data_IF_351396519248
#
_entry.id   IF_351396519248
#
_cell.length_a   1.000
_cell.length_b   1.000
_cell.length_c   1.000
_cell.angle_alpha   90.00
_cell.angle_beta   90.00
_cell.angle_gamma   90.00
#
_symmetry.space_group_name_H-M   'P 1'
#
loop_
_entity.id
_entity.type
_entity.pdbx_description
1 polymer ?
#
# COMPACT_ATOMS: atom_id res chain seq x y z
N UNK A 1 -0.38 -5.77 -5.07
CA UNK A 1 0.59 -6.32 -4.94
C UNK A 1 0.37 -6.68 -3.48
N UNK A 2 1.34 -8.00 -2.98
CA UNK A 2 1.15 -8.36 -1.31
C UNK A 2 2.39 -8.84 -1.10
N UNK A 3 2.56 -8.21 0.70
CA UNK A 3 3.44 -8.19 0.84
C UNK A 3 3.55 -8.68 2.59
N UNK A 4 4.74 -9.41 3.45
CA UNK A 4 4.46 -9.89 4.54
C UNK A 4 5.32 -9.27 5.52
N UNK A 5 5.04 -8.89 6.80
CA UNK A 5 6.36 -8.54 7.43
C UNK A 5 7.39 -9.84 7.95
N UNK A 6 8.15 -9.12 7.96
CA UNK A 6 9.51 -10.23 8.17
C UNK A 6 10.03 -10.72 9.48
N UNK A 7 9.49 -10.18 10.68
CA UNK A 7 10.01 -9.82 12.13
C UNK A 7 8.58 -9.14 12.48
N UNK A 8 8.22 -9.39 13.35
CA UNK A 8 7.77 -8.80 14.82
C UNK A 8 8.30 -7.73 15.02
N UNK A 9 7.82 -6.56 15.26
CA UNK A 9 8.33 -5.62 15.92
C UNK A 9 7.29 -4.62 16.80
N UNK A 10 7.94 -4.40 18.10
CA UNK A 10 7.14 -3.74 18.95
C UNK A 10 6.83 -1.99 18.45
N UNK A 11 7.69 -1.43 17.46
CA UNK A 11 7.05 -0.33 16.71
C UNK A 11 6.36 -0.40 16.17
N UNK A 12 5.94 -1.64 15.22
CA UNK A 12 4.57 -2.00 14.58
C UNK A 12 3.63 -2.84 14.78
N UNK A 13 3.16 -2.35 16.61
CA UNK A 13 1.62 -3.33 17.02
C UNK A 13 0.74 -3.92 16.53
N UNK A 14 0.34 -3.02 15.02
CA UNK A 14 -0.68 -3.59 14.19
C UNK A 14 -0.24 -3.85 12.96
N UNK A 15 0.48 -4.98 13.16
CA UNK A 15 1.30 -5.80 12.30
C UNK A 15 1.99 -6.94 12.96
N UNK A 16 1.29 -8.20 12.26
CA UNK A 16 1.52 -9.29 12.19
C UNK A 16 2.29 -10.46 11.53
N UNK A 17 3.35 -10.72 11.78
CA UNK A 17 4.61 -11.71 11.10
C UNK A 17 4.02 -12.79 10.48
N UNK A 18 3.75 -12.70 8.95
CA UNK A 18 3.61 -13.77 8.52
C UNK A 18 2.54 -13.28 7.39
N UNK A 19 1.54 -12.77 8.42
CA UNK A 19 0.21 -12.38 7.74
C UNK A 19 0.35 -11.29 6.71
N UNK A 20 -0.64 -11.87 5.62
CA UNK A 20 -0.29 -11.14 3.67
C UNK A 20 -1.12 -9.87 4.24
N UNK A 21 -0.37 -8.82 4.02
CA UNK A 21 -1.26 -7.22 3.74
C UNK A 21 -0.84 -6.73 2.24
N UNK A 22 -2.35 -6.28 1.77
CA UNK A 22 -2.43 -5.80 0.46
C UNK A 22 -1.62 -4.03 0.39
N UNK A 23 -0.79 -4.10 -0.49
CA UNK A 23 -0.18 -2.94 -0.68
C UNK A 23 -1.28 -1.73 -1.58
N UNK A 24 -1.70 -0.82 -0.51
CA UNK A 24 -2.81 0.11 -1.15
C UNK A 24 -2.05 1.07 -2.21
N UNK A 25 -0.99 1.47 -2.09
CA UNK A 25 0.00 2.41 -2.78
C UNK A 25 1.36 2.42 -2.15
N UNK A 26 2.28 3.30 -2.22
CA UNK A 26 3.71 3.55 -2.36
C UNK A 26 4.11 5.36 -1.98
N UNK A 27 4.70 5.30 -0.79
CA UNK A 27 5.22 6.89 -1.21
C UNK A 27 6.39 6.47 -0.75
N UNK A 28 7.76 6.67 -1.83
CA UNK A 28 9.10 6.98 -1.91
C UNK A 28 9.36 5.26 -1.40
N UNK A 29 9.80 5.12 0.11
CA UNK A 29 10.36 3.72 0.39
C UNK A 29 9.43 3.33 1.38
N UNK A 30 7.93 3.73 1.23
CA UNK A 30 7.04 3.06 2.00
C UNK A 30 5.72 2.64 1.56
N UNK A 31 5.95 1.82 2.15
CA UNK A 31 4.37 1.00 1.61
C UNK A 31 3.30 1.46 2.66
N UNK A 32 1.87 1.96 1.85
CA UNK A 32 0.54 2.24 2.59
C UNK A 32 -0.31 0.84 2.65
N UNK A 33 -0.26 0.31 3.91
CA UNK A 33 -1.23 -0.55 3.86
C UNK A 33 -1.99 -0.63 5.34
N UNK A 34 -2.77 -1.50 4.71
CA UNK A 34 -4.01 -1.39 5.57
C UNK A 34 -3.50 -2.59 6.86
N UNK A 35 -3.45 -2.13 7.74
CA UNK A 35 -2.80 -2.43 8.79
C UNK A 35 -4.17 -3.97 10.09
N UNK A 36 -3.37 -4.24 10.83
CA UNK A 36 -4.76 -4.68 11.36
C UNK A 36 -5.74 -4.39 12.72
N UNK A 37 -5.29 -3.21 12.78
CA UNK A 37 -6.43 -2.27 13.30
C UNK A 37 -7.83 -1.41 11.92
N UNK A 38 -7.17 -1.81 10.67
CA UNK A 38 -7.98 -1.23 9.63
C UNK A 38 -7.39 -0.27 9.20
N UNK A 39 -6.59 0.38 9.86
CA UNK A 39 -6.05 1.60 9.10
C UNK A 39 -4.92 1.93 7.89
N UNK A 40 -4.94 2.33 7.24
CA UNK A 40 -4.22 2.76 6.56
C UNK A 40 -2.96 3.92 6.68
N UNK A 41 -2.07 3.16 7.64
CA UNK A 41 -0.35 3.33 7.69
C UNK A 41 0.48 2.96 6.46
N UNK A 42 1.49 4.05 6.69
CA UNK A 42 2.59 4.27 5.93
C UNK A 42 3.77 3.15 6.92
N UNK A 43 4.35 2.13 6.04
CA UNK A 43 5.44 1.45 7.04
C UNK A 43 6.74 1.33 6.09
N UNK A 44 7.96 1.13 6.67
CA UNK A 44 9.19 1.34 6.20
C UNK A 44 8.94 -0.11 5.15
N UNK A 45 9.44 0.02 3.60
CA UNK A 45 9.22 -1.35 2.96
C UNK A 45 10.48 -2.46 3.40
N UNK A 46 11.32 -1.88 3.96
CA UNK A 46 12.71 -2.69 3.97
C UNK A 46 12.01 -4.30 5.14
N UNK A 47 11.17 -3.36 6.14
CA UNK A 47 10.37 -4.51 7.13
C UNK A 47 9.77 -5.78 6.44
N UNK A 48 9.55 -5.86 5.35
CA UNK A 48 8.50 -6.51 4.37
C UNK A 48 9.39 -8.01 3.47
N UNK A 49 8.56 -8.64 3.09
CA UNK A 49 8.82 -9.56 1.92
C UNK A 49 7.79 -9.23 0.96
N UNK A 50 8.47 -9.37 -0.08
CA UNK A 50 7.16 -9.27 -0.96
C UNK A 50 6.38 -10.43 -1.51
N UNK A 51 5.56 -10.97 -1.66
CA UNK A 51 5.02 -12.38 -1.50
C UNK A 51 4.21 -12.08 -3.03
N UNK A 52 3.46 -11.46 -3.56
CA UNK A 52 2.70 -11.21 -4.93
C UNK A 52 3.40 -9.31 -5.46
N UNK A 53 4.46 -9.29 -6.25
CA UNK A 53 5.10 -8.05 -6.69
C UNK A 53 4.19 -7.08 -7.57
N UNK A 54 3.03 -7.75 -8.21
CA UNK A 54 2.09 -7.05 -9.39
C UNK A 54 1.06 -6.39 -8.89
N UNK A 55 1.17 -5.09 -9.43
CA UNK A 55 0.56 -3.60 -9.09
C UNK A 55 -0.73 -3.99 -9.75
N UNK A 56 -1.95 -3.36 -9.42
CA UNK A 56 -2.83 -3.16 -10.15
C UNK A 56 -2.71 -2.07 -11.40
N UNK A 57 -3.15 -2.19 -12.66
CA UNK A 57 -3.07 -1.19 -13.59
C UNK A 57 -3.43 -0.02 -13.57
N UNK A 58 -3.97 0.77 -12.81
CA UNK A 58 -4.69 1.87 -12.36
C UNK A 58 -3.85 2.66 -11.37
N UNK A 59 -2.95 1.67 -11.10
CA UNK A 59 -1.65 2.82 -10.11
C UNK A 59 -1.44 4.09 -10.94
N UNK A 60 -1.53 5.16 -10.80
CA UNK A 60 -0.37 6.33 -11.36
C UNK A 60 0.56 7.01 -10.37
N UNK A 61 1.94 6.66 -11.34
CA UNK A 61 2.83 6.83 -10.79
C UNK A 61 3.46 8.60 -10.85
N UNK A 62 3.92 8.80 -9.98
CA UNK A 62 4.65 10.07 -9.91
C UNK A 62 6.16 10.27 -9.31
N UNK A 63 7.22 10.81 -9.76
CA UNK A 63 8.51 10.99 -9.34
C UNK A 63 8.72 11.89 -8.81
N UNK A 64 9.20 12.06 -7.91
CA UNK A 64 10.30 13.10 -6.90
C UNK A 64 11.64 13.45 -7.48
N UNK A 65 12.17 14.71 -6.80
CA UNK A 65 13.33 14.86 -8.09
C UNK A 65 14.67 13.89 -7.22
N UNK A 66 14.38 13.32 -6.02
CA UNK A 66 15.39 11.86 -5.80
C UNK A 66 15.31 10.59 -6.60
N UNK A 67 14.17 10.84 -7.60
CA UNK A 67 13.73 9.81 -8.31
C UNK A 67 12.61 8.69 -7.57
N UNK A 68 12.47 8.90 -6.63
CA UNK A 68 11.74 8.28 -5.29
C UNK A 68 10.23 8.18 -6.15
N UNK A 69 9.42 7.32 -5.80
CA UNK A 69 8.45 6.79 -6.23
C UNK A 69 6.88 7.09 -5.35
N UNK A 70 5.78 7.88 -5.88
CA UNK A 70 4.87 8.25 -5.86
C UNK A 70 3.82 7.24 -6.67
N UNK A 71 2.83 6.13 -5.92
CA UNK A 71 1.87 5.44 -6.65
C UNK A 71 0.51 5.24 -5.75
N UNK A 72 -0.45 5.54 -6.46
CA UNK A 72 -1.96 5.17 -5.34
C UNK A 72 -2.60 4.82 -7.06
N UNK A 73 -3.53 4.69 -6.68
CA UNK A 73 -4.98 4.42 -7.76
C UNK A 73 -5.78 5.77 -7.73
N UNK A 74 -6.45 6.18 -9.30
CA UNK A 74 -6.78 7.41 -9.41
C UNK A 74 -7.43 8.36 -8.51
N UNK A 75 -8.63 7.23 -7.68
CA UNK A 75 -9.33 7.72 -6.93
C UNK A 75 -8.57 8.14 -5.85
N UNK A 76 -7.70 7.73 -5.23
CA UNK A 76 -6.82 7.82 -3.69
C UNK A 76 -5.44 8.78 -4.32
N UNK A 77 -5.36 9.57 -5.63
CA UNK A 77 -4.02 9.91 -5.93
C UNK A 77 -4.10 11.64 -5.96
N UNK A 78 -4.27 11.86 -5.30
CA UNK A 78 -4.51 13.82 -4.86
C UNK A 78 -3.83 13.89 -3.72
N UNK A 79 -3.70 15.61 -3.57
CA UNK A 79 -3.23 16.00 -2.96
C UNK A 79 -3.94 16.16 -1.60
N UNK A 80 -3.13 15.56 -0.32
CA UNK A 80 -4.01 15.64 0.81
C UNK A 80 -4.88 14.90 0.92
N UNK A 81 -5.16 13.34 0.41
CA UNK A 81 -6.20 12.64 0.61
C UNK A 81 -6.42 11.85 2.17
N UNK A 82 -5.23 11.67 2.27
CA UNK A 82 -4.87 10.55 3.19
C UNK A 82 -5.09 11.71 4.61
N UNK A 83 -4.96 13.09 4.44
CA UNK A 83 -4.78 13.87 5.75
C UNK A 83 -6.00 14.09 5.82
N UNK A 84 -7.40 14.11 4.62
CA UNK A 84 -8.42 14.38 4.93
C UNK A 84 -9.04 12.78 5.63
N UNK A 85 -8.68 11.71 5.19
CA UNK A 85 -9.01 10.64 5.50
C UNK A 85 -9.14 10.15 7.36
N UNK A 86 -7.99 11.08 7.34
CA UNK A 86 -7.48 10.62 8.77
C UNK A 86 -8.23 11.47 9.75
N UNK A 87 -8.24 12.82 9.01
CA UNK A 87 -9.09 13.78 9.82
C UNK A 87 -10.66 13.49 9.99
N UNK A 88 -11.37 12.67 9.32
CA UNK A 88 -12.72 11.95 9.10
C UNK A 88 -13.24 12.29 8.37
N UNK A 89 -12.99 13.14 7.05
CA UNK A 89 -13.63 13.62 6.01
C UNK A 89 -14.28 12.33 5.65
N UNK A 90 -15.62 12.27 5.57
CA UNK A 90 -16.36 11.28 5.18
C UNK A 90 -16.50 11.17 3.59
N UNK A 91 -15.91 12.13 2.79
CA UNK A 91 -15.81 11.69 0.95
C UNK A 91 -14.93 10.81 1.12
N UNK A 92 -13.38 10.97 1.60
CA UNK A 92 -12.56 10.57 1.46
C UNK A 92 -12.41 8.91 2.53
N UNK A 93 -12.74 9.03 3.19
CA UNK A 93 -13.41 7.65 3.63
C UNK A 93 -14.03 6.82 2.94
N UNK A 94 -15.30 7.30 2.14
CA UNK A 94 -16.34 6.13 1.45
C UNK A 94 -15.34 6.37 0.18
N UNK A 95 -14.55 7.06 -0.30
CA UNK A 95 -13.82 6.80 -1.71
C UNK A 95 -12.98 5.81 -1.27
N UNK A 96 -12.50 6.30 -0.01
CA UNK A 96 -11.24 4.96 0.45
C UNK A 96 -11.56 3.30 0.61
N UNK A 97 -12.75 3.39 1.25
CA UNK A 97 -13.25 1.79 1.26
C UNK A 97 -14.04 1.10 -0.24
N UNK A 98 -14.64 1.69 -0.70
CA UNK A 98 -14.88 1.89 -2.37
C UNK A 98 -13.99 1.03 -2.79
N UNK A 99 -12.74 1.78 -3.41
CA UNK A 99 -11.60 1.48 -3.66
C UNK A 99 -10.97 0.17 -3.02
N UNK A 100 -10.69 0.31 -2.31
CA UNK A 100 -10.37 -0.57 -0.98
C UNK A 100 -11.00 -2.42 -1.05
N UNK A 101 -12.44 -2.26 -0.71
CA UNK A 101 -13.25 -3.05 -1.20
C UNK A 101 -13.40 -3.74 -2.90
N UNK A 102 -13.28 -3.21 -3.79
CA UNK A 102 -13.13 -3.49 -5.22
C UNK A 102 -12.04 -4.77 -5.49
N UNK A 103 -10.81 -3.61 -4.90
CA UNK A 103 -9.53 -4.57 -5.05
C UNK A 103 -9.54 -5.96 -4.32
N UNK A 104 -10.03 -5.92 -3.17
CA UNK A 104 -9.90 -7.12 -2.62
C UNK A 104 -11.04 -8.62 -3.57
N UNK A 105 -11.89 -7.90 -3.72
CA UNK A 105 -12.85 -8.87 -4.43
C UNK A 105 -12.12 -9.34 -5.59
N UNK A 106 -11.48 -8.15 -6.49
CA UNK A 106 -10.47 -8.51 -7.36
C UNK A 106 -8.99 -9.69 -7.17
N UNK A 107 -8.62 -8.87 -6.38
CA UNK A 107 -7.24 -10.04 -5.70
C UNK A 107 -7.59 -11.40 -5.15
N UNK A 108 -8.88 -11.43 -4.85
CA UNK A 108 -9.30 -13.39 -5.01
C UNK A 108 -9.31 -14.02 -5.90
N UNK A 109 -9.28 -13.47 -7.56
CA UNK A 109 -9.52 -13.87 -8.88
C UNK A 109 -8.08 -13.69 -9.67
N UNK A 110 -7.26 -13.02 -9.51
CA UNK A 110 -6.27 -12.96 -10.25
C UNK A 110 -5.09 -14.06 -9.72
N UNK A 111 -4.73 -15.19 -10.38
CA UNK A 111 -4.15 -15.86 -9.91
C UNK A 111 -2.68 -16.00 -10.88
N UNK A 112 -2.55 -15.07 -11.93
CA UNK A 112 -1.28 -15.32 -13.32
C UNK A 112 -0.20 -14.96 -12.29
N UNK A 113 0.87 -15.14 -12.05
CA UNK A 113 2.55 -14.33 -11.69
C UNK A 113 3.32 -13.48 -12.99
N UNK A 114 2.95 -12.63 -12.84
CA UNK A 114 3.48 -11.18 -13.47
C UNK A 114 5.13 -10.66 -12.93
N UNK A 115 6.30 -11.33 -13.33
CA UNK A 115 7.52 -10.56 -12.91
C UNK A 115 7.58 -9.56 -12.11
N UNK A 116 8.35 -8.97 -11.28
CA UNK A 116 8.43 -7.81 -10.62
C UNK A 116 8.92 -6.69 -11.67
N UNK A 117 8.43 -5.72 -11.61
CA UNK A 117 9.02 -4.68 -12.47
C UNK A 117 9.47 -3.23 -11.38
N UNK A 118 9.12 -3.60 -10.36
CA UNK A 118 9.66 -2.01 -9.14
C UNK A 118 9.77 -2.79 -8.15
N UNK A 119 10.92 -2.68 -7.58
CA UNK A 119 11.15 -2.91 -6.23
C UNK A 119 11.73 -2.05 -5.35
N UNK A 120 11.17 -1.80 -3.90
CA UNK A 120 10.95 -0.77 -3.26
C UNK A 120 12.66 -0.95 -2.64
N UNK A 121 13.40 0.34 -2.64
CA UNK A 121 14.95 0.04 -2.51
C UNK A 121 14.74 1.38 -0.66
N UNK A 122 15.48 0.63 0.29
CA UNK A 122 15.07 1.00 1.40
C UNK A 122 15.96 2.16 1.27
N UNK A 123 15.50 3.83 1.82
CA UNK A 123 16.67 4.23 2.53
C UNK A 123 18.01 4.13 3.32
N UNK A 124 19.24 4.58 2.67
CA UNK A 124 19.95 4.00 2.76
C UNK A 124 20.14 5.45 4.72
#
# INVERSE_FOLDING_TARGET
MIVKLRRRSARYPDLTPGQPYVVIGIEGNDYRILNDAGRPYLYPCGRFAVVDAREPGDWISEYGEDGERYAYPAPLNHPGFFEDFIDGKSKEIRTFWRVVNQRHAVVGAIASPNPVKYRCVPAN
#
